data_IF_950332306893
#
_entry.id   IF_950332306893
#
_cell.length_a   1.000
_cell.length_b   1.000
_cell.length_c   1.000
_cell.angle_alpha   90.00
_cell.angle_beta   90.00
_cell.angle_gamma   90.00
#
_symmetry.space_group_name_H-M   'P 1'
#
loop_
_entity.id
_entity.type
_entity.pdbx_description
1 polymer ?
#
# COMPACT_ATOMS: atom_id res chain seq x y z
N UNK A 1 25.11 -0.08 27.32
CA UNK A 1 24.49 -0.43 25.48
C UNK A 1 23.45 -0.29 25.78
N UNK A 2 23.21 0.42 24.72
CA UNK A 2 21.73 1.13 24.10
C UNK A 2 20.75 -0.65 24.04
N UNK A 3 19.49 -0.62 24.41
CA UNK A 3 18.56 -1.96 23.98
C UNK A 3 18.40 -2.08 22.50
N UNK A 4 18.48 -3.44 22.18
CA UNK A 4 18.05 -3.26 20.81
C UNK A 4 16.68 -2.41 20.18
N UNK A 5 15.83 -2.73 21.13
CA UNK A 5 14.60 -1.58 21.15
C UNK A 5 14.84 -0.74 21.04
N UNK A 6 15.65 0.21 21.74
CA UNK A 6 15.87 1.56 21.96
C UNK A 6 16.56 1.99 20.50
N UNK A 7 17.60 1.27 20.21
CA UNK A 7 18.10 1.32 19.16
C UNK A 7 17.01 1.42 17.61
N UNK A 8 15.93 0.23 17.42
CA UNK A 8 15.47 0.21 16.97
C UNK A 8 14.37 1.21 16.58
N UNK A 9 13.72 1.99 18.06
CA UNK A 9 12.79 3.14 18.01
C UNK A 9 13.76 5.03 17.68
N UNK A 10 14.98 4.64 17.80
CA UNK A 10 15.99 6.05 17.26
C UNK A 10 15.94 5.67 15.66
N UNK A 11 16.49 4.62 14.95
CA UNK A 11 16.04 4.79 14.10
C UNK A 11 14.79 4.68 13.23
N UNK A 12 13.76 4.03 13.71
CA UNK A 12 12.29 4.45 13.19
C UNK A 12 11.78 5.89 13.26
N UNK A 13 12.33 6.66 14.43
CA UNK A 13 12.02 8.06 14.07
C UNK A 13 12.40 8.64 13.35
N UNK A 14 13.91 8.66 12.87
CA UNK A 14 14.62 8.67 11.56
C UNK A 14 14.09 8.55 10.24
N UNK A 15 13.51 7.38 9.98
CA UNK A 15 13.05 6.74 8.94
C UNK A 15 11.34 7.46 8.63
N UNK A 16 10.64 7.65 9.85
CA UNK A 16 9.80 8.39 9.65
C UNK A 16 9.80 9.76 9.42
N UNK A 17 10.73 10.57 9.95
CA UNK A 17 11.25 11.96 9.63
C UNK A 17 11.10 12.16 8.28
N UNK A 18 12.18 11.41 7.29
CA UNK A 18 12.41 11.66 5.77
C UNK A 18 11.05 11.10 4.98
N UNK A 19 9.83 10.00 5.30
CA UNK A 19 9.04 9.37 4.90
C UNK A 19 8.33 10.59 4.80
N UNK A 20 8.30 11.54 6.21
CA UNK A 20 7.26 12.71 6.25
C UNK A 20 7.96 13.81 5.66
N UNK A 21 8.73 13.85 5.39
CA UNK A 21 9.62 15.19 4.62
C UNK A 21 9.18 15.03 2.65
N UNK A 22 8.70 13.90 2.77
CA UNK A 22 8.60 13.27 1.13
C UNK A 22 7.15 12.82 0.92
N UNK A 23 6.42 13.91 2.10
CA UNK A 23 4.67 13.87 1.89
C UNK A 23 3.79 13.06 2.34
N UNK A 24 4.47 11.49 2.71
CA UNK A 24 3.83 10.52 3.48
C UNK A 24 4.12 9.99 4.89
N UNK A 25 2.68 9.39 5.46
CA UNK A 25 2.95 8.88 6.74
C UNK A 25 3.02 7.52 7.32
N UNK A 26 4.18 7.23 7.91
CA UNK A 26 4.08 5.85 8.34
C UNK A 26 4.04 5.89 10.11
N UNK A 27 3.58 5.02 10.56
CA UNK A 27 3.24 4.93 11.83
C UNK A 27 4.87 4.38 12.47
N UNK A 28 5.18 4.42 13.94
CA UNK A 28 6.20 4.15 14.22
C UNK A 28 6.02 2.55 15.04
N UNK A 29 5.33 2.03 14.75
CA UNK A 29 5.30 0.16 14.75
C UNK A 29 5.49 -0.52 13.56
N UNK A 30 5.42 0.36 12.74
CA UNK A 30 5.18 -0.14 10.93
C UNK A 30 7.37 -0.07 10.49
N UNK A 31 7.39 1.02 11.15
CA UNK A 31 9.07 1.94 10.89
C UNK A 31 9.76 0.43 11.21
N UNK A 32 9.72 0.30 12.99
CA UNK A 32 10.23 -0.38 13.80
C UNK A 32 10.06 -1.76 13.07
N UNK A 33 8.74 -2.26 12.92
CA UNK A 33 8.92 -3.57 12.04
C UNK A 33 9.90 -3.77 10.74
N UNK A 34 9.55 -2.73 9.72
CA UNK A 34 10.34 -2.82 8.45
C UNK A 34 11.81 -3.03 8.43
N UNK A 35 12.40 -2.09 9.46
CA UNK A 35 14.06 -1.96 10.09
C UNK A 35 14.13 -3.14 10.40
N UNK A 36 13.65 -3.69 11.17
CA UNK A 36 13.83 -5.14 12.22
C UNK A 36 13.96 -5.98 11.05
N UNK A 37 13.09 -6.53 10.35
CA UNK A 37 12.80 -7.16 9.39
C UNK A 37 14.03 -7.43 8.25
N UNK A 38 14.17 -5.71 7.20
CA UNK A 38 15.79 -5.45 6.33
C UNK A 38 16.99 -6.07 7.19
N UNK A 39 16.86 -5.23 8.74
CA UNK A 39 18.61 -5.40 9.43
C UNK A 39 18.55 -7.36 9.57
N UNK A 40 17.40 -7.73 10.25
CA UNK A 40 18.00 -9.28 10.24
C UNK A 40 18.28 -10.07 8.69
N UNK A 41 17.16 -9.54 6.99
CA UNK A 41 17.73 -9.70 5.98
C UNK A 41 19.64 -9.58 5.64
N UNK A 42 19.37 -7.99 5.64
CA UNK A 42 20.91 -7.76 5.64
C UNK A 42 22.20 -8.69 6.45
N UNK A 43 21.55 -8.78 7.48
CA UNK A 43 22.58 -9.34 8.69
C UNK A 43 22.68 -11.24 7.67
N UNK A 44 21.64 -11.38 7.61
CA UNK A 44 21.91 -12.96 6.88
C UNK A 44 22.29 -12.83 5.75
N UNK A 45 22.14 -11.90 4.88
CA UNK A 45 23.33 -12.21 3.36
C UNK A 45 24.38 -12.11 3.27
N UNK A 46 24.81 -11.19 4.31
CA UNK A 46 26.18 -11.06 4.63
C UNK A 46 27.00 -11.58 5.18
N UNK A 47 26.12 -12.80 5.96
CA UNK A 47 27.00 -13.84 7.02
C UNK A 47 27.09 -13.28 8.52
N UNK A 48 26.83 -12.37 8.45
CA UNK A 48 27.20 -11.77 9.81
C UNK A 48 26.18 -11.56 11.12
N UNK A 49 26.89 -11.35 12.19
CA UNK A 49 25.70 -11.23 13.71
C UNK A 49 24.98 -9.63 13.11
N UNK A 50 23.40 -9.76 13.85
CA UNK A 50 22.51 -8.55 13.80
C UNK A 50 23.13 -7.41 14.27
N UNK A 51 24.12 -7.98 15.73
CA UNK A 51 25.03 -6.38 16.01
C UNK A 51 25.99 -6.13 15.00
N UNK A 52 26.67 -7.00 14.08
CA UNK A 52 27.19 -6.44 13.29
C UNK A 52 27.18 -5.73 12.17
N UNK A 53 25.93 -5.84 11.59
CA UNK A 53 24.86 -5.37 10.40
C UNK A 53 23.89 -4.19 11.30
N UNK A 54 24.25 -3.60 12.71
CA UNK A 54 23.41 -2.50 13.07
C UNK A 54 24.04 -1.01 12.47
N UNK A 55 25.62 -1.43 11.76
CA UNK A 55 26.01 -0.22 11.26
C UNK A 55 26.08 0.24 10.13
N UNK A 56 25.40 -0.71 9.44
CA UNK A 56 25.73 -0.93 8.26
C UNK A 56 23.55 -0.27 7.73
N UNK A 57 23.16 0.22 8.68
CA UNK A 57 21.88 0.58 8.75
C UNK A 57 22.08 2.38 9.19
N UNK A 58 22.86 3.19 8.36
CA UNK A 58 23.02 4.37 8.53
C UNK A 58 22.19 5.22 7.73
N UNK A 59 22.54 7.09 7.62
CA UNK A 59 21.69 7.69 7.34
C UNK A 59 22.04 7.45 6.00
N UNK A 60 22.65 7.15 5.27
CA UNK A 60 22.53 6.67 3.79
C UNK A 60 21.68 5.71 3.39
N UNK A 61 21.66 4.52 4.03
CA UNK A 61 21.09 3.29 4.04
C UNK A 61 19.19 3.88 4.24
N UNK A 62 19.60 4.64 5.20
CA UNK A 62 17.69 4.91 5.54
C UNK A 62 17.66 6.13 4.66
N UNK A 63 18.02 6.69 4.08
CA UNK A 63 17.45 7.85 2.30
C UNK A 63 17.65 6.96 1.69
N UNK A 64 18.00 5.90 1.43
CA UNK A 64 17.72 4.90 -0.07
C UNK A 64 16.66 4.08 0.53
N UNK A 65 16.17 3.78 1.58
CA UNK A 65 15.45 3.27 2.35
C UNK A 65 14.05 4.00 2.33
N UNK A 66 14.25 5.33 2.83
CA UNK A 66 12.82 6.25 2.28
C UNK A 66 12.99 6.10 1.02
N UNK A 67 13.98 6.73 0.02
CA UNK A 67 13.40 6.96 -1.39
C UNK A 67 12.74 5.45 -2.23
N UNK A 68 12.73 4.12 -1.50
CA UNK A 68 12.62 2.94 -2.11
C UNK A 68 10.94 3.05 -1.56
N UNK A 69 11.03 3.25 -0.38
CA UNK A 69 9.41 2.92 -0.12
C UNK A 69 8.48 4.05 -0.80
N UNK A 70 9.38 5.33 -0.83
CA UNK A 70 7.99 6.28 -1.65
C UNK A 70 8.02 5.95 -2.71
N UNK A 71 9.25 5.64 -3.84
CA UNK A 71 9.13 4.82 -5.17
C UNK A 71 7.86 4.07 -5.61
N UNK A 72 7.68 3.21 -4.53
CA UNK A 72 6.68 1.93 -4.38
C UNK A 72 5.42 2.71 -4.47
N UNK A 73 5.61 3.93 -3.80
CA UNK A 73 4.04 4.77 -3.92
C UNK A 73 3.53 5.93 -4.54
N UNK A 74 4.68 5.81 -5.67
CA UNK A 74 4.78 6.89 -6.46
C UNK A 74 3.35 6.47 -7.33
N UNK A 75 2.96 5.78 -7.72
CA UNK A 75 1.86 5.55 -8.65
C UNK A 75 0.18 5.92 -8.26
N UNK A 76 0.42 5.58 -6.70
CA UNK A 76 -1.10 5.84 -5.67
C UNK A 76 -1.03 7.43 -5.99
N UNK A 77 -0.39 8.29 -5.90
CA UNK A 77 -0.07 10.03 -5.78
C UNK A 77 -0.76 10.34 -4.20
N UNK A 78 0.41 9.40 -3.41
CA UNK A 78 0.02 9.63 -1.82
C UNK A 78 -0.33 11.52 -1.64
N UNK A 79 -1.49 11.27 -0.96
CA UNK A 79 -1.51 12.89 -0.37
C UNK A 79 -2.63 13.38 -1.09
N UNK A 80 -2.49 13.45 -2.89
CA UNK A 80 -3.82 13.92 -3.43
C UNK A 80 -5.19 13.72 -3.60
N UNK A 81 -6.14 14.29 -3.81
CA UNK A 81 -7.45 14.93 -3.73
C UNK A 81 -7.38 13.71 -5.02
N UNK A 82 -8.43 12.37 -4.73
CA UNK A 82 -8.61 11.13 -5.64
C UNK A 82 -9.83 11.70 -6.29
N UNK A 83 -10.58 12.15 -6.29
CA UNK A 83 -11.62 13.08 -6.54
C UNK A 83 -11.61 14.14 -7.89
N UNK A 84 -10.50 15.01 -7.69
CA UNK A 84 -9.83 16.29 -8.67
C UNK A 84 -8.76 15.23 -9.64
N UNK A 85 -8.27 13.73 -10.15
CA UNK A 85 -7.40 13.40 -10.17
C UNK A 85 -8.08 13.44 -11.60
N UNK A 86 -6.69 13.29 -12.99
CA UNK A 86 -7.46 13.29 -14.12
C UNK A 86 -7.55 11.62 -14.44
N UNK A 87 -9.33 11.55 -15.69
CA UNK A 87 -9.45 10.43 -15.48
C UNK A 87 -8.62 9.86 -16.79
N UNK A 88 -7.85 9.37 -17.10
CA UNK A 88 -6.68 9.09 -17.96
C UNK A 88 -6.74 7.92 -18.39
N UNK A 89 -6.80 6.89 -17.55
CA UNK A 89 -7.06 5.31 -18.20
C UNK A 89 -8.46 5.00 -18.44
N UNK A 90 -8.32 3.83 -19.36
CA UNK A 90 -9.88 3.21 -19.57
C UNK A 90 -10.14 1.86 -19.39
N UNK A 91 -11.34 1.36 -18.52
CA UNK A 91 -11.10 0.29 -17.80
C UNK A 91 -12.23 -0.54 -18.32
N UNK A 92 -12.96 -1.94 -18.16
CA UNK A 92 -13.99 -2.09 -18.88
C UNK A 92 -15.16 -1.82 -17.79
N UNK A 93 -15.79 -1.77 -18.09
CA UNK A 93 -17.20 -1.74 -17.09
C UNK A 93 -16.97 -3.00 -16.22
N UNK A 94 -17.24 -4.39 -17.05
CA UNK A 94 -16.47 -5.86 -15.89
C UNK A 94 -15.97 -5.82 -15.40
N UNK A 95 -14.38 -5.56 -15.06
CA UNK A 95 -13.25 -5.43 -14.29
C UNK A 95 -13.74 -4.47 -13.12
N UNK A 96 -14.59 -3.09 -13.79
CA UNK A 96 -14.69 -2.46 -12.75
C UNK A 96 -15.97 -2.40 -11.39
N UNK A 97 -16.49 -3.15 -12.03
CA UNK A 97 -17.49 -4.08 -11.31
C UNK A 97 -16.89 -4.95 -10.30
N UNK A 98 -15.64 -6.12 -10.72
CA UNK A 98 -15.30 -6.44 -9.73
C UNK A 98 -14.56 -5.99 -8.63
N UNK A 99 -13.73 -4.77 -9.12
CA UNK A 99 -13.04 -4.15 -8.11
C UNK A 99 -14.01 -3.36 -6.82
N UNK A 100 -15.13 -3.04 -7.57
CA UNK A 100 -16.00 -2.78 -6.44
C UNK A 100 -16.55 -3.63 -5.68
N UNK A 101 -16.45 -4.69 -6.15
CA UNK A 101 -16.78 -5.94 -5.24
C UNK A 101 -15.71 -6.36 -4.47
N UNK A 102 -14.73 -6.48 -4.82
CA UNK A 102 -13.63 -6.75 -4.20
C UNK A 102 -13.21 -5.75 -2.89
N UNK A 103 -13.92 -4.79 -3.03
CA UNK A 103 -13.47 -3.40 -2.11
C UNK A 103 -14.83 -3.86 -1.30
N UNK A 104 -15.88 -3.94 -1.42
CA UNK A 104 -16.94 -4.36 -0.63
C UNK A 104 -16.55 -5.39 0.54
N UNK A 105 -15.45 -6.92 -0.04
CA UNK A 105 -15.39 -7.58 0.29
C UNK A 105 -14.15 -7.33 1.21
N UNK A 106 -12.94 -6.61 0.97
CA UNK A 106 -12.47 -5.63 1.95
C UNK A 106 -12.89 -5.89 3.09
N UNK A 107 -13.94 -4.93 3.06
CA UNK A 107 -14.50 -4.04 4.12
C UNK A 107 -15.38 -5.15 5.03
N UNK A 108 -15.91 -6.17 4.65
CA UNK A 108 -16.62 -7.00 5.29
C UNK A 108 -15.37 -8.20 5.81
N UNK A 109 -14.25 -8.31 5.45
CA UNK A 109 -13.02 -9.07 5.74
C UNK A 109 -12.56 -8.13 7.01
N UNK A 110 -12.37 -6.67 6.55
CA UNK A 110 -11.49 -6.00 8.15
C UNK A 110 -12.77 -6.02 9.32
N UNK A 111 -14.06 -6.20 8.99
CA UNK A 111 -15.12 -5.92 10.35
C UNK A 111 -14.76 -7.29 11.05
N UNK A 112 -14.49 -8.76 10.18
CA UNK A 112 -14.28 -9.89 11.30
C UNK A 112 -13.26 -10.23 11.06
N UNK A 113 -12.02 -9.92 10.73
CA UNK A 113 -10.53 -10.07 11.05
C UNK A 113 -10.39 -9.72 12.44
N UNK A 114 -9.29 -10.65 13.14
CA UNK A 114 -8.50 -9.93 14.49
C UNK A 114 -7.08 -9.86 14.10
N UNK A 115 -6.49 -10.17 12.69
CA UNK A 115 -4.79 -10.32 12.37
C UNK A 115 -4.29 -8.95 12.49
N UNK A 116 -4.89 -8.06 12.68
CA UNK A 116 -4.51 -6.60 12.97
C UNK A 116 -5.32 -5.61 14.17
N UNK A 117 -4.59 -4.42 14.64
CA UNK A 117 -5.04 -3.35 16.02
C UNK A 117 -6.21 -3.43 15.16
N UNK A 118 -7.88 -3.11 16.31
CA UNK A 118 -9.05 -2.23 15.79
C UNK A 118 -8.48 -0.91 15.13
N UNK A 119 -7.50 -0.53 15.93
CA UNK A 119 -7.36 1.30 14.70
C UNK A 119 -6.56 1.21 13.40
N UNK A 120 -6.08 -0.03 13.21
CA UNK A 120 -5.38 -0.44 11.56
C UNK A 120 -6.70 -0.60 11.10
N UNK A 121 -7.77 -1.58 11.90
CA UNK A 121 -8.90 -1.85 10.91
C UNK A 121 -9.97 -0.99 10.81
N UNK A 122 -9.78 -0.20 11.72
CA UNK A 122 -10.54 1.17 11.66
C UNK A 122 -10.54 2.06 10.20
N UNK A 123 -8.91 2.38 10.07
CA UNK A 123 -7.78 3.22 9.13
C UNK A 123 -8.22 2.44 7.99
N UNK A 124 -8.51 1.20 7.92
CA UNK A 124 -8.33 0.42 6.66
C UNK A 124 -9.95 0.35 6.21
N UNK A 125 -10.58 0.15 6.85
CA UNK A 125 -12.32 0.09 6.56
C UNK A 125 -12.28 1.71 6.13
N UNK A 126 -11.93 2.39 6.81
CA UNK A 126 -12.43 4.37 6.14
C UNK A 126 -11.49 4.87 5.01
N UNK A 127 -10.40 3.91 4.83
CA UNK A 127 -9.56 4.40 3.54
C UNK A 127 -10.82 3.02 2.10
N UNK A 128 -10.38 1.97 2.77
CA UNK A 128 -11.78 0.59 1.47
C UNK A 128 -12.72 1.24 1.00
N UNK A 129 -13.73 2.10 2.41
CA UNK A 129 -15.04 2.70 2.17
C UNK A 129 -14.77 3.75 0.78
N UNK A 130 -13.64 5.06 1.45
CA UNK A 130 -13.59 6.10 0.22
C UNK A 130 -13.30 5.52 -1.06
N UNK A 131 -12.16 4.35 -1.50
CA UNK A 131 -12.05 4.12 -2.65
C UNK A 131 -13.49 3.32 -3.09
N UNK A 132 -14.54 2.72 -2.51
CA UNK A 132 -15.83 2.14 -2.91
C UNK A 132 -16.70 3.56 -3.26
N UNK A 133 -16.56 4.82 -2.38
CA UNK A 133 -17.52 5.45 -2.37
C UNK A 133 -16.59 6.45 -3.97
N UNK A 134 -15.84 6.70 -4.26
CA UNK A 134 -15.34 7.63 -5.47
C UNK A 134 -15.25 6.41 -6.85
N UNK A 135 -15.23 5.27 -6.36
CA UNK A 135 -15.39 4.16 -7.48
C UNK A 135 -16.84 4.41 -7.57
N UNK A 136 -18.08 4.35 -6.83
CA UNK A 136 -19.51 4.70 -7.01
C UNK A 136 -19.58 5.81 -7.83
N UNK A 137 -19.43 6.49 -7.47
CA UNK A 137 -18.95 8.16 -8.61
C UNK A 137 -18.86 7.87 -9.93
N UNK A 138 -17.83 7.46 -9.72
CA UNK A 138 -17.02 7.19 -10.89
C UNK A 138 -17.63 6.85 -12.35
N UNK A 139 -18.72 5.35 -11.37
CA UNK A 139 -19.71 4.42 -11.74
C UNK A 139 -21.10 5.04 -12.34
N UNK A 140 -21.47 6.10 -11.64
CA UNK A 140 -22.79 6.70 -11.71
C UNK A 140 -22.29 7.65 -13.18
N UNK A 141 -21.50 8.17 -13.04
CA UNK A 141 -21.39 9.23 -14.20
C UNK A 141 -21.13 8.91 -16.06
N UNK A 142 -20.78 7.42 -15.51
CA UNK A 142 -20.74 6.46 -16.70
C UNK A 142 -21.69 6.23 -17.42
N UNK A 143 -21.88 6.27 -19.06
CA UNK A 143 -22.82 6.87 -19.37
C UNK A 143 -22.84 5.28 -20.80
N UNK A 144 -21.72 5.30 -21.57
CA UNK A 144 -21.02 4.37 -22.71
C UNK A 144 -19.80 4.11 -22.45
N UNK A 145 -19.51 3.33 -23.05
CA UNK A 145 -17.96 2.14 -23.53
C UNK A 145 -17.36 2.09 -22.00
N UNK A 146 -15.47 2.15 -22.21
CA UNK A 146 -14.74 1.70 -21.38
C UNK A 146 -15.23 3.04 -20.27
N UNK A 147 -14.94 2.66 -18.57
CA UNK A 147 -14.96 3.57 -17.50
C UNK A 147 -13.67 4.56 -17.58
N UNK A 148 -13.58 6.15 -17.44
CA UNK A 148 -12.62 6.48 -17.33
C UNK A 148 -12.46 6.43 -16.15
N UNK A 149 -11.00 6.10 -15.24
CA UNK A 149 -10.72 6.18 -14.39
C UNK A 149 -9.35 6.92 -13.45
N UNK A 150 -8.71 7.72 -12.95
CA UNK A 150 -7.66 7.89 -12.54
C UNK A 150 -6.69 6.83 -12.43
N UNK A 151 -5.45 6.96 -12.85
CA UNK A 151 -4.34 5.77 -12.62
C UNK A 151 -4.27 5.59 -11.25
N UNK A 152 -4.53 6.77 -10.07
CA UNK A 152 -3.81 6.57 -8.81
C UNK A 152 -4.75 5.86 -8.13
N UNK A 153 -6.13 5.92 -8.47
CA UNK A 153 -7.42 5.15 -7.72
C UNK A 153 -6.84 3.68 -8.29
N UNK A 154 -6.89 3.14 -9.28
CA UNK A 154 -6.55 2.08 -9.65
C UNK A 154 -5.53 1.55 -8.43
N UNK A 155 -4.29 2.28 -8.77
CA UNK A 155 -3.21 1.42 -8.12
C UNK A 155 -3.62 1.27 -6.81
N UNK A 156 -4.24 2.62 -5.77
CA UNK A 156 -4.74 2.11 -4.23
C UNK A 156 -6.20 0.81 -4.24
N UNK A 157 -6.52 0.91 -5.34
CA UNK A 157 -7.62 -0.47 -5.20
C UNK A 157 -6.63 -1.44 -4.95
N UNK A 158 -5.43 -1.86 -5.70
CA UNK A 158 -4.58 -2.90 -6.32
C UNK A 158 -3.94 -3.19 -4.92
N UNK A 159 -2.98 -1.94 -4.09
CA UNK A 159 -2.81 -1.91 -3.25
C UNK A 159 -3.70 -2.84 -1.86
N UNK A 160 -5.22 -1.86 -1.79
CA UNK A 160 -5.98 -2.57 -0.71
C UNK A 160 -6.46 -3.82 -1.00
N UNK A 161 -6.10 -4.20 -1.89
CA UNK A 161 -6.83 -5.42 -1.85
C UNK A 161 -5.93 -6.87 -2.09
N UNK A 162 -4.75 -6.54 -2.49
CA UNK A 162 -3.35 -7.01 -1.81
C UNK A 162 -3.12 -7.06 -0.63
N UNK A 163 -3.14 -6.24 0.16
CA UNK A 163 -3.05 -6.27 1.60
C UNK A 163 -4.15 -7.19 2.39
N UNK A 164 -5.30 -7.46 1.73
CA UNK A 164 -6.28 -7.90 2.13
C UNK A 164 -6.39 -9.67 1.97
N UNK A 165 -5.55 -9.48 0.33
CA UNK A 165 -5.29 -11.03 0.23
C UNK A 165 -4.27 -11.81 1.36
N UNK A 166 -3.39 -10.96 1.64
CA UNK A 166 -2.09 -11.25 2.36
C UNK A 166 -2.36 -11.82 4.12
N UNK A 167 -3.62 -11.06 4.52
CA UNK A 167 -4.41 -10.91 5.58
C UNK A 167 -5.06 -12.24 5.92
N UNK A 168 -6.12 -12.59 4.88
CA UNK A 168 -7.24 -13.56 4.89
C UNK A 168 -7.03 -14.97 4.80
N UNK A 169 -7.50 -16.20 5.80
CA UNK A 169 -7.07 -17.00 5.75
C UNK A 169 -7.58 -17.89 4.94
N UNK A 170 -8.42 -17.17 4.25
CA UNK A 170 -9.99 -17.64 3.47
C UNK A 170 -9.31 -17.61 1.77
N UNK A 171 -8.49 -18.93 1.39
CA UNK A 171 -8.08 -19.60 -0.15
C UNK A 171 -8.66 -18.67 -1.13
N UNK A 172 -10.48 -19.02 -0.73
CA UNK A 172 -10.65 -18.55 -2.27
C UNK A 172 -10.98 -16.74 -2.52
N UNK A 173 -11.17 -16.26 -0.76
CA UNK A 173 -10.85 -14.60 -1.34
C UNK A 173 -9.41 -14.62 -1.73
N UNK A 174 -8.46 -14.96 -1.44
CA UNK A 174 -6.96 -14.69 -1.57
C UNK A 174 -6.72 -14.64 -2.61
N UNK A 175 -7.58 -15.61 -3.63
CA UNK A 175 -7.32 -16.08 -5.01
C UNK A 175 -8.04 -14.85 -6.40
N UNK A 176 -9.39 -14.57 -5.56
CA UNK A 176 -10.46 -13.53 -5.74
C UNK A 176 -9.60 -12.07 -5.88
N UNK A 177 -9.29 -11.50 -4.55
CA UNK A 177 -8.44 -10.61 -4.50
C UNK A 177 -7.28 -10.10 -5.04
N UNK A 178 -6.43 -11.14 -5.32
CA UNK A 178 -5.17 -11.52 -6.27
C UNK A 178 -5.32 -11.22 -7.67
N UNK A 179 -6.69 -11.67 -7.90
CA UNK A 179 -6.86 -11.59 -9.64
C UNK A 179 -7.09 -10.07 -9.57
N UNK A 180 -7.64 -9.63 -8.67
CA UNK A 180 -8.48 -8.40 -8.95
C UNK A 180 -7.52 -7.34 -8.73
N UNK A 181 -6.55 -7.70 -7.96
CA UNK A 181 -5.44 -6.62 -7.67
C UNK A 181 -4.66 -6.29 -9.30
N UNK A 182 -4.50 -7.64 -9.46
CA UNK A 182 -3.74 -7.45 -10.84
C UNK A 182 -4.28 -6.80 -11.65
N UNK A 183 -5.67 -7.05 -12.06
CA UNK A 183 -6.30 -6.12 -13.03
C UNK A 183 -6.45 -5.12 -12.55
N UNK A 184 -6.71 -4.53 -11.70
CA UNK A 184 -6.00 -3.28 -11.10
C UNK A 184 -5.27 -2.29 -11.59
N UNK A 185 -3.84 -3.06 -11.30
CA UNK A 185 -2.66 -2.65 -11.89
C UNK A 185 -2.22 -2.45 -12.86
N UNK A 186 -2.83 -3.59 -13.78
CA UNK A 186 -2.69 -3.54 -15.13
C UNK A 186 -3.16 -2.59 -15.84
N UNK A 187 -4.47 -1.94 -15.46
CA UNK A 187 -4.86 -0.68 -15.68
C UNK A 187 -4.20 0.71 -15.23
N UNK A 188 -3.84 0.73 -14.03
CA UNK A 188 -2.96 1.86 -13.62
C UNK A 188 -2.19 2.32 -14.70
N UNK A 189 -0.95 0.87 -14.66
CA UNK A 189 0.08 1.20 -16.23
C UNK A 189 -0.35 1.42 -17.36
N UNK A 190 -1.39 1.09 -17.62
CA UNK A 190 -1.82 1.12 -19.19
C UNK A 190 -1.78 3.03 -19.77
N UNK A 191 -1.83 4.03 -18.53
CA UNK A 191 -1.71 5.36 -18.76
C UNK A 191 0.11 5.40 -19.19
N UNK A 192 1.14 4.64 -19.19
CA UNK A 192 2.62 5.00 -19.21
C UNK A 192 2.56 4.83 -20.84
N UNK A 193 3.15 6.21 -21.76
CA UNK A 193 4.25 5.96 -22.95
C UNK A 193 5.24 5.15 -22.42
N UNK A 194 5.39 4.00 -23.16
CA UNK A 194 6.35 2.89 -23.85
C UNK A 194 7.45 4.15 -23.98
N UNK A 195 8.51 3.87 -22.63
CA UNK A 195 9.90 4.35 -22.95
C UNK A 195 10.88 3.22 -23.42
#
# INVERSE_FOLDING_TARGET
>A
MPDKQAWLDERAAVLIARISDRGMVLSHEAACTLLAERHATVASQLGISERSAQPLLDHAALDALADEIVASFTDEEPGENLFALARTVHISVSVFGRLISGLAETLLFYQSTTATTAAERAARQRETAQLLSIAGMIQAEHTQGPIAAPPALLARIARTLTTAADLTDNDALTQALRRDATRARTAATAARPSH
#
